data_IF_029228199799
#
_entry.id   IF_029228199799
#
_cell.length_a   1.000
_cell.length_b   1.000
_cell.length_c   1.000
_cell.angle_alpha   90.00
_cell.angle_beta   90.00
_cell.angle_gamma   90.00
#
_symmetry.space_group_name_H-M   'P 1'
#
loop_
_entity.id
_entity.type
_entity.pdbx_description
1 polymer ?
#
# COMPACT_ATOMS: atom_id res chain seq x y z
N UNK A 1 18.37 -8.23 -26.97
CA UNK A 1 17.20 -8.90 -26.07
C UNK A 1 16.90 -7.54 -24.97
N UNK A 2 15.55 -7.25 -24.76
CA UNK A 2 15.86 -5.94 -24.05
C UNK A 2 15.50 -6.73 -22.71
N UNK A 3 16.61 -6.94 -21.53
CA UNK A 3 16.41 -7.12 -20.52
C UNK A 3 15.98 -6.20 -19.55
N UNK A 4 15.13 -4.80 -19.84
CA UNK A 4 14.74 -4.08 -18.59
C UNK A 4 13.70 -4.25 -18.42
N UNK A 5 12.12 -5.06 -18.78
CA UNK A 5 11.31 -5.08 -18.64
C UNK A 5 10.93 -5.24 -17.06
N UNK A 6 10.30 -4.98 -16.10
CA UNK A 6 10.31 -5.44 -14.79
C UNK A 6 9.56 -6.81 -14.46
N UNK A 7 9.76 -7.73 -13.81
CA UNK A 7 9.31 -8.97 -13.85
C UNK A 7 8.26 -9.15 -13.58
N UNK A 8 7.48 -8.74 -14.17
CA UNK A 8 5.98 -8.83 -13.61
C UNK A 8 5.10 -9.96 -12.71
N UNK A 9 5.77 -11.25 -12.97
CA UNK A 9 5.27 -12.57 -12.25
C UNK A 9 6.05 -12.24 -10.61
N UNK A 10 7.03 -11.86 -10.35
CA UNK A 10 7.91 -11.24 -9.37
C UNK A 10 6.61 -11.21 -8.29
N UNK A 11 6.72 -9.76 -8.85
CA UNK A 11 5.91 -8.57 -8.53
C UNK A 11 4.30 -8.57 -7.88
N UNK A 12 3.89 -9.98 -8.89
CA UNK A 12 2.65 -11.35 -8.91
C UNK A 12 2.67 -11.92 -7.34
N UNK A 13 3.81 -12.44 -7.80
CA UNK A 13 3.88 -13.46 -6.45
C UNK A 13 3.83 -12.64 -5.39
N UNK A 14 4.73 -11.85 -4.98
CA UNK A 14 5.12 -11.06 -3.57
C UNK A 14 3.40 -10.40 -2.98
N UNK A 15 2.53 -10.03 -4.37
CA UNK A 15 1.39 -9.63 -3.97
C UNK A 15 0.59 -10.70 -3.48
N UNK A 16 0.50 -11.44 -4.18
CA UNK A 16 -0.46 -12.65 -3.40
C UNK A 16 0.28 -13.08 -1.80
N UNK A 17 1.35 -13.16 -1.59
CA UNK A 17 1.72 -13.22 -0.39
C UNK A 17 1.27 -12.41 0.19
N UNK A 18 1.01 -11.12 -0.24
CA UNK A 18 0.57 -9.72 0.36
C UNK A 18 -1.08 -10.38 1.36
N UNK A 19 -1.87 -10.58 0.04
CA UNK A 19 -3.01 -11.13 0.13
C UNK A 19 -2.99 -12.44 0.67
N UNK A 20 -2.26 -13.51 0.87
CA UNK A 20 -2.46 -14.38 1.76
C UNK A 20 -2.15 -14.53 2.96
N UNK A 21 -1.66 -12.72 3.61
CA UNK A 21 -1.22 -12.59 5.37
C UNK A 21 -2.17 -13.05 6.14
N UNK A 22 -2.57 -13.75 7.37
CA UNK A 22 -3.18 -13.51 8.00
C UNK A 22 -4.01 -12.78 8.37
N UNK A 23 -3.19 -11.55 8.16
CA UNK A 23 -3.83 -10.04 9.14
C UNK A 23 -5.18 -9.58 7.93
N UNK A 24 -4.37 -9.56 6.77
CA UNK A 24 -5.32 -8.82 5.34
C UNK A 24 -6.74 -10.00 5.17
N UNK A 25 -6.24 -11.14 5.58
CA UNK A 25 -7.88 -12.18 5.77
C UNK A 25 -8.70 -11.59 6.26
N UNK A 26 -7.93 -11.75 7.53
CA UNK A 26 -8.70 -11.32 8.82
C UNK A 26 -9.47 -9.47 8.94
N UNK A 27 -8.84 -8.91 8.36
CA UNK A 27 -9.40 -8.01 8.16
C UNK A 27 -10.30 -7.80 6.66
N UNK A 28 -10.27 -8.88 6.22
CA UNK A 28 -11.41 -9.12 5.00
C UNK A 28 -11.20 -8.04 4.11
N UNK A 29 -9.45 -7.85 3.90
CA UNK A 29 -9.19 -6.76 2.92
C UNK A 29 -7.99 -7.18 1.48
N UNK A 30 -8.04 -7.01 0.47
CA UNK A 30 -7.24 -7.04 -1.02
C UNK A 30 -6.17 -6.11 -1.21
N UNK A 31 -5.31 -6.13 -1.72
CA UNK A 31 -4.36 -5.79 -2.40
C UNK A 31 -4.30 -6.01 -4.01
N UNK A 32 -4.96 -4.65 -4.34
CA UNK A 32 -4.69 -4.65 -5.78
C UNK A 32 -3.52 -3.82 -6.54
N UNK A 33 -2.77 -4.19 -7.55
CA UNK A 33 -1.81 -3.39 -8.53
C UNK A 33 -2.56 -2.93 -9.60
N UNK A 34 -2.78 -1.87 -9.71
CA UNK A 34 -3.04 -1.14 -10.85
C UNK A 34 -1.69 -0.51 -11.88
N UNK A 35 -0.42 -0.50 -11.44
CA UNK A 35 0.39 -0.29 -12.08
C UNK A 35 1.99 -0.34 -11.12
N UNK A 36 2.92 -0.63 -11.96
CA UNK A 36 4.14 -0.15 -11.08
C UNK A 36 3.92 1.11 -10.27
N UNK A 37 4.18 1.42 -9.29
CA UNK A 37 4.40 2.44 -8.27
C UNK A 37 2.73 3.16 -8.13
N UNK A 38 1.48 2.14 -8.07
CA UNK A 38 0.23 2.73 -7.77
C UNK A 38 -0.43 1.38 -7.36
N UNK A 39 -1.13 1.29 -6.30
CA UNK A 39 -1.87 -0.16 -5.56
C UNK A 39 -3.20 0.79 -5.08
N UNK A 40 -4.45 -0.37 -5.02
CA UNK A 40 -5.20 -0.24 -4.15
C UNK A 40 -5.48 -0.97 -3.52
N UNK A 41 -5.61 -1.32 -2.19
CA UNK A 41 -6.22 -1.50 -0.70
C UNK A 41 -8.17 -1.94 -1.19
N UNK A 42 -8.59 -2.66 -1.35
CA UNK A 42 -10.18 -2.59 -1.33
C UNK A 42 -10.76 -3.00 0.05
N UNK A 43 -11.35 -2.74 0.50
CA UNK A 43 -12.53 -3.58 1.96
C UNK A 43 -13.87 -3.80 0.88
N UNK A 44 -14.18 -4.65 0.59
CA UNK A 44 -15.34 -5.01 -0.39
C UNK A 44 -16.40 -5.03 0.73
N UNK A 45 -16.45 -5.62 1.75
CA UNK A 45 -17.23 -5.45 2.78
C UNK A 45 -17.29 -5.24 3.99
N UNK A 46 -17.44 -4.15 4.77
CA UNK A 46 -17.00 -3.51 6.04
C UNK A 46 -17.71 -4.53 6.98
N UNK A 47 -16.77 -5.31 7.81
CA UNK A 47 -17.56 -5.82 9.06
C UNK A 47 -17.81 -4.38 10.04
N UNK A 48 -18.47 -5.19 11.09
CA UNK A 48 -19.18 -4.40 12.09
C UNK A 48 -18.02 -3.80 13.12
N UNK A 49 -17.38 -4.81 13.28
CA UNK A 49 -16.51 -4.65 13.93
C UNK A 49 -15.41 -3.07 13.55
N UNK A 50 -15.34 -2.73 12.29
CA UNK A 50 -14.72 -2.42 11.29
C UNK A 50 -15.34 -0.52 11.47
N UNK A 51 -16.49 -0.54 12.53
CA UNK A 51 -17.45 0.71 12.09
C UNK A 51 -16.93 1.25 13.71
N UNK A 52 -17.86 2.29 13.88
CA UNK A 52 -17.76 3.42 14.98
C UNK A 52 -17.18 4.55 14.93
N UNK A 53 -16.45 5.07 13.23
CA UNK A 53 -16.03 6.29 13.05
C UNK A 53 -17.42 6.79 13.81
N UNK A 54 -16.56 8.33 14.80
CA UNK A 54 -17.64 9.52 15.25
C UNK A 54 -18.49 9.04 16.04
N UNK A 55 -18.37 7.81 16.54
CA UNK A 55 -19.45 7.42 17.53
C UNK A 55 -20.38 6.72 16.60
N UNK A 56 -20.65 6.77 15.53
CA UNK A 56 -21.63 6.20 14.84
C UNK A 56 -21.21 4.63 14.04
N UNK A 57 -21.97 3.32 14.38
CA UNK A 57 -22.19 2.16 13.63
C UNK A 57 -22.09 2.05 12.47
N UNK A 58 -22.73 3.32 11.61
CA UNK A 58 -22.19 3.51 9.92
C UNK A 58 -21.54 3.77 9.53
N UNK A 59 -20.69 4.38 10.39
CA UNK A 59 -19.31 5.14 9.60
C UNK A 59 -18.23 4.02 9.75
N UNK A 60 -17.27 4.16 8.80
CA UNK A 60 -16.04 3.17 9.12
C UNK A 60 -15.07 4.03 10.06
N UNK A 61 -14.69 3.21 10.93
CA UNK A 61 -13.65 3.68 11.88
C UNK A 61 -12.46 3.60 11.11
N UNK A 62 -11.84 5.16 11.58
CA UNK A 62 -10.57 6.40 11.50
C UNK A 62 -9.53 5.07 11.26
N UNK A 63 -9.12 4.53 12.10
CA UNK A 63 -7.97 2.97 12.24
C UNK A 63 -8.07 2.01 11.29
N UNK A 64 -9.07 1.74 10.50
CA UNK A 64 -9.04 0.96 9.46
C UNK A 64 -8.90 1.68 7.99
N UNK A 65 -9.04 2.95 8.11
CA UNK A 65 -8.92 3.86 7.22
C UNK A 65 -7.05 4.00 6.92
N UNK A 66 -6.85 4.42 8.22
CA UNK A 66 -5.31 4.89 8.16
C UNK A 66 -4.41 3.40 8.14
N UNK A 67 -4.97 2.04 8.43
CA UNK A 67 -3.97 1.09 8.07
C UNK A 67 -4.38 0.75 6.56
N UNK A 68 -5.96 0.75 6.14
CA UNK A 68 -5.66 0.52 4.23
C UNK A 68 -4.68 1.66 3.75
N UNK A 69 -4.33 2.69 3.88
CA UNK A 69 -3.27 3.91 3.06
C UNK A 69 -1.80 3.44 3.69
N UNK A 70 -1.68 2.50 4.37
CA UNK A 70 -0.41 2.38 4.91
C UNK A 70 -0.47 0.99 3.92
N UNK A 71 -0.74 0.01 3.96
CA UNK A 71 -0.84 -0.66 3.07
C UNK A 71 -1.19 -0.44 1.22
N UNK A 72 -2.05 0.08 1.00
CA UNK A 72 -2.22 1.14 -0.10
C UNK A 72 -0.51 1.64 -0.65
N UNK A 73 0.00 2.90 0.26
CA UNK A 73 0.83 3.63 -0.43
C UNK A 73 2.21 2.53 0.29
N UNK A 74 2.56 1.79 1.03
CA UNK A 74 3.43 0.68 1.05
C UNK A 74 3.07 -0.68 -0.02
N UNK A 75 2.37 -1.27 -0.46
CA UNK A 75 2.59 -1.31 -1.77
C UNK A 75 2.63 -1.13 -3.31
N UNK A 76 2.58 0.53 -2.77
CA UNK A 76 2.46 0.93 -4.55
C UNK A 76 4.44 1.58 -4.46
N UNK A 77 4.89 1.40 -2.84
CA UNK A 77 6.24 1.66 -2.84
C UNK A 77 7.29 0.13 -3.34
N UNK A 78 6.71 -0.83 -2.57
CA UNK A 78 7.31 -2.25 -2.98
C UNK A 78 7.02 -2.46 -4.45
N UNK A 79 5.99 -2.11 -4.74
CA UNK A 79 6.49 -2.47 -6.56
C UNK A 79 6.87 -1.97 -7.13
N UNK A 80 6.97 -0.65 -6.74
CA UNK A 80 8.20 0.61 -7.29
C UNK A 80 9.65 -0.36 -7.55
N UNK A 81 10.20 -0.57 -6.02
CA UNK A 81 11.43 -0.91 -5.60
C UNK A 81 11.60 -2.46 -6.51
N UNK A 82 10.64 -3.28 -6.48
CA UNK A 82 11.09 -4.33 -7.53
C UNK A 82 10.88 -4.81 -8.96
N UNK A 83 10.43 -3.11 -9.07
CA UNK A 83 10.78 -2.96 -10.76
C UNK A 83 11.68 -2.06 -10.78
N UNK A 84 12.71 -1.96 -10.17
CA UNK A 84 14.18 -1.18 -10.06
C UNK A 84 15.77 -2.27 -10.90
N UNK A 85 16.12 -1.83 -11.60
CA UNK A 85 17.80 -2.94 -11.81
C UNK A 85 17.79 -3.64 -10.54
N UNK A 86 17.94 -3.03 -10.07
CA UNK A 86 18.82 -3.54 -8.73
C UNK A 86 18.23 -4.58 -8.23
N UNK A 87 17.15 -4.27 -8.21
CA UNK A 87 15.71 -5.67 -7.67
C UNK A 87 16.26 -6.98 -8.36
N UNK A 88 16.69 -6.67 -9.71
CA UNK A 88 16.48 -8.12 -10.54
C UNK A 88 16.96 -9.33 -9.68
N UNK A 89 17.67 -9.32 -8.77
CA UNK A 89 18.52 -10.73 -8.41
C UNK A 89 18.36 -10.84 -6.79
N UNK A 90 17.18 -9.61 -6.26
CA UNK A 90 16.78 -10.38 -4.76
C UNK A 90 15.90 -10.91 -4.49
N UNK A 91 15.51 -11.71 -3.38
CA UNK A 91 14.33 -11.99 -3.61
C UNK A 91 13.17 -11.21 -2.40
N UNK A 92 11.77 -10.60 -3.54
CA UNK A 92 11.19 -9.82 -2.93
C UNK A 92 11.24 -9.75 -1.70
N UNK A 93 10.50 -11.07 -0.83
CA UNK A 93 10.68 -10.92 0.70
C UNK A 93 11.52 -10.65 1.41
N UNK A 94 12.75 -10.37 0.83
CA UNK A 94 13.77 -9.15 1.96
C UNK A 94 14.21 -8.08 1.35
N UNK A 95 13.37 -7.82 0.45
CA UNK A 95 13.56 -6.43 0.01
C UNK A 95 12.17 -5.68 1.34
N UNK A 96 12.73 -4.83 2.24
CA UNK A 96 11.59 -4.23 3.43
C UNK A 96 11.17 -2.87 3.41
N UNK A 97 10.60 -2.10 4.01
CA UNK A 97 10.43 -0.78 3.89
C UNK A 97 9.31 -1.22 5.98
N UNK A 98 9.63 0.40 6.46
CA UNK A 98 8.96 0.50 7.38
C UNK A 98 8.49 1.63 7.14
N UNK A 99 7.23 2.39 7.47
CA UNK A 99 6.52 3.77 7.54
C UNK A 99 7.11 4.70 9.14
N UNK A 100 7.72 5.51 8.58
CA UNK A 100 8.72 6.64 9.38
C UNK A 100 6.83 7.91 9.60
N UNK A 101 6.76 7.90 8.62
CA UNK A 101 5.04 8.67 9.18
C UNK A 101 4.16 8.86 7.75
N UNK A 102 2.92 8.77 8.87
CA UNK A 102 1.57 8.98 7.71
C UNK A 102 0.61 9.79 8.49
N UNK A 103 0.47 10.69 7.41
CA UNK A 103 -0.34 12.33 7.87
C UNK A 103 -1.71 11.49 7.05
N UNK A 104 -2.70 11.87 7.51
CA UNK A 104 -3.81 11.77 7.43
C UNK A 104 -5.04 12.66 7.49
N UNK A 105 -5.80 13.65 6.59
CA UNK A 105 -6.69 14.09 6.64
C UNK A 105 -8.17 13.81 6.02
N UNK A 106 -8.62 13.54 7.03
CA UNK A 106 -9.87 12.68 7.17
C UNK A 106 -10.86 13.88 6.60
N UNK A 107 -11.68 13.95 5.64
CA UNK A 107 -12.45 14.99 5.20
C UNK A 107 -13.98 14.86 4.81
N UNK A 108 -14.53 13.73 4.77
CA UNK A 108 -16.06 13.15 4.90
C UNK A 108 -16.11 11.56 5.85
N UNK A 109 -17.11 11.87 6.36
CA UNK A 109 -17.59 10.21 6.65
C UNK A 109 -17.53 9.20 5.97
N UNK A 110 -16.98 8.20 5.71
CA UNK A 110 -16.62 7.33 5.31
C UNK A 110 -18.04 6.20 5.23
N UNK A 111 -19.22 6.23 4.77
CA UNK A 111 -20.26 5.25 4.74
C UNK A 111 -20.54 4.63 3.60
N UNK A 112 -21.23 3.79 4.17
CA UNK A 112 -21.51 2.55 3.21
C UNK A 112 -20.55 1.09 3.58
N UNK A 113 -21.01 0.04 2.09
CA UNK A 113 -20.29 -0.98 2.57
C UNK A 113 -18.84 -1.49 2.25
N UNK A 114 -18.43 -1.56 1.18
CA UNK A 114 -17.55 -1.26 0.60
C UNK A 114 -16.95 0.60 0.65
N UNK A 115 -15.14 0.30 0.23
CA UNK A 115 -13.86 1.31 0.42
C UNK A 115 -12.71 0.91 -0.35
N UNK A 116 -12.05 1.75 -1.17
CA UNK A 116 -10.89 1.47 -1.53
C UNK A 116 -10.02 2.89 -1.28
N UNK A 117 -9.02 2.32 0.02
CA UNK A 117 -7.42 3.47 -0.67
C UNK A 117 -6.84 3.33 -1.54
N UNK A 118 -6.04 4.31 -2.55
CA UNK A 118 -5.69 4.18 -3.56
C UNK A 118 -4.44 4.88 -3.25
N UNK A 119 -3.45 4.41 -3.92
CA UNK A 119 -1.94 4.87 -3.48
C UNK A 119 -0.77 5.28 -4.23
N UNK A 120 0.14 6.27 -4.78
CA UNK A 120 0.87 6.19 -5.68
C UNK A 120 1.98 6.90 -4.94
N UNK A 121 3.20 5.98 -5.94
CA UNK A 121 4.68 6.82 -5.31
C UNK A 121 4.71 8.18 -5.70
N UNK A 122 5.22 9.03 -4.92
CA UNK A 122 6.02 10.63 -5.46
C UNK A 122 7.17 10.80 -6.16
N UNK A 123 7.88 9.79 -4.97
CA UNK A 123 9.57 9.92 -5.09
C UNK A 123 9.49 8.95 -4.59
N UNK A 124 10.87 7.83 -5.13
CA UNK A 124 12.03 6.87 -4.38
C UNK A 124 13.16 7.34 -4.82
N UNK A 125 14.05 6.89 -3.75
CA UNK A 125 15.43 6.92 -3.33
C UNK A 125 16.27 5.62 -2.67
N UNK A 126 16.98 5.26 -2.60
CA UNK A 126 17.45 4.00 -2.36
C UNK A 126 16.86 3.41 -0.62
N UNK A 127 17.14 5.12 -0.14
CA UNK A 127 16.86 4.79 1.56
C UNK A 127 15.19 5.21 2.01
N UNK A 128 14.72 5.86 1.01
CA UNK A 128 13.55 7.08 1.54
C UNK A 128 12.67 6.77 0.29
N UNK A 129 11.14 6.43 0.86
CA UNK A 129 10.11 6.63 -0.39
C UNK A 129 9.34 7.61 0.21
N UNK A 130 8.38 8.20 -0.97
CA UNK A 130 7.29 9.29 -0.09
C UNK A 130 6.32 9.11 -1.38
N UNK A 131 5.10 9.12 -0.65
CA UNK A 131 4.01 8.41 -1.76
C UNK A 131 2.46 9.21 -1.06
N UNK A 132 1.38 9.54 -1.80
CA UNK A 132 0.23 10.41 -1.45
C UNK A 132 -0.78 9.11 -2.14
N UNK A 133 -2.18 9.10 -1.40
CA UNK A 133 -3.05 9.08 -1.91
C UNK A 133 -4.64 8.97 -1.57
N UNK A 134 -5.53 8.40 -1.67
CA UNK A 134 -6.78 8.76 -1.42
C UNK A 134 -7.87 7.71 -0.82
N UNK A 135 -8.62 8.02 -0.21
CA UNK A 135 -9.35 7.16 0.51
C UNK A 135 -11.39 7.28 0.16
N UNK A 136 -11.75 6.35 -0.79
CA UNK A 136 -12.72 6.59 -1.47
C UNK A 136 -14.29 5.53 -1.18
N UNK A 137 -15.26 5.86 -0.50
CA UNK A 137 -16.65 5.06 -0.41
C UNK A 137 -16.96 4.67 -2.22
N UNK A 138 -18.01 3.46 -1.56
CA UNK A 138 -18.68 2.61 -3.06
C UNK A 138 -19.68 3.78 -3.75
N UNK A 139 -19.52 5.30 -3.71
CA UNK A 139 -19.71 5.89 -4.18
C UNK A 139 -18.70 6.96 -4.93
N UNK A 140 -17.64 6.47 -5.07
CA UNK A 140 -16.05 7.52 -5.40
C UNK A 140 -16.32 8.65 -4.69
N UNK A 141 -16.64 9.14 -3.45
CA UNK A 141 -16.45 10.38 -2.45
C UNK A 141 -15.10 10.09 -2.03
N UNK A 142 -14.59 10.77 -2.03
CA UNK A 142 -12.87 11.44 -1.47
C UNK A 142 -13.12 11.57 0.15
N UNK A 143 -13.00 10.56 0.93
CA UNK A 143 -13.58 10.70 2.48
C UNK A 143 -12.21 10.93 3.42
N UNK A 144 -11.17 10.73 3.01
CA UNK A 144 -9.53 10.83 3.24
C UNK A 144 -8.89 11.02 1.83
N UNK A 145 -7.68 11.68 2.89
CA UNK A 145 -6.45 12.13 1.61
C UNK A 145 -4.60 11.67 2.63
N UNK A 146 -3.97 11.10 2.23
CA UNK A 146 -3.14 10.85 2.64
C UNK A 146 -1.57 10.88 2.37
N UNK A 147 -0.51 11.49 3.07
CA UNK A 147 0.60 11.07 2.55
C UNK A 147 2.00 10.85 3.73
N UNK A 148 3.06 9.60 2.92
CA UNK A 148 3.92 9.56 3.85
C UNK A 148 5.08 9.03 3.69
N UNK A 149 5.62 8.74 4.50
CA UNK A 149 7.01 8.40 3.95
C UNK A 149 7.43 7.33 4.74
N UNK A 150 8.46 6.64 3.96
CA UNK A 150 8.97 4.91 4.17
C UNK A 150 10.26 5.22 4.20
N UNK A 151 10.78 4.64 5.19
CA UNK A 151 12.47 3.80 5.22
C UNK A 151 12.69 2.76 4.52
N UNK A 152 13.29 2.43 3.63
CA UNK A 152 13.71 1.59 2.87
C UNK A 152 14.88 0.65 3.11
N UNK A 153 14.95 -1.00 2.93
CA UNK A 153 16.11 -1.49 3.38
C UNK A 153 16.42 -2.27 2.30
N UNK A 154 17.13 -2.85 1.82
CA UNK A 154 17.97 -3.46 0.81
C UNK A 154 18.67 -4.66 1.55
N UNK A 155 19.04 -5.78 1.15
CA UNK A 155 19.28 -6.70 1.40
C UNK A 155 21.20 -6.40 1.36
N UNK A 156 21.62 -7.16 2.46
CA UNK A 156 23.35 -6.34 2.63
C UNK A 156 23.95 -7.02 1.00
N UNK A 157 23.96 -7.55 0.82
CA UNK A 157 24.12 -7.97 -1.01
C UNK A 157 24.34 -7.02 -2.02
N UNK A 158 23.61 -6.29 -1.99
CA UNK A 158 23.69 -4.68 -2.87
C UNK A 158 23.72 -3.27 -1.99
N UNK A 159 23.45 -3.65 -0.39
CA UNK A 159 23.94 -2.39 0.40
C UNK A 159 25.48 -1.98 -0.21
N UNK A 160 26.48 -2.62 -0.01
CA UNK A 160 27.94 -2.75 -0.16
C UNK A 160 28.17 -2.31 -1.77
N UNK A 161 27.64 -1.79 -2.42
CA UNK A 161 28.11 -1.66 -4.08
C UNK A 161 28.08 -0.20 -3.90
N UNK A 162 29.38 0.47 -3.65
CA UNK A 162 29.43 1.74 -3.78
C UNK A 162 28.93 2.48 -5.67
N UNK A 163 28.27 3.60 -5.20
CA UNK A 163 27.75 4.12 -6.81
C UNK A 163 29.30 4.82 -7.64
#
# INVERSE_FOLDING_TARGET
MNTNAPNLDRIAACKQGWNDSPFLKAQGLEVEETAVGRAVVRLPKALPTQRGGGGSDTVLNGGVISYMFDGALGWAIISSLLAMPEASDIDPFELRQFTINLDITFLNAAVGDSFEARGKVVRISRTTAFAEGEFLDANGTVCATAKGIWRVFWPRSIASTPR
#
